data_IF_779078333627
#
_entry.id   IF_779078333627
#
_cell.length_a   1.000
_cell.length_b   1.000
_cell.length_c   1.000
_cell.angle_alpha   90.00
_cell.angle_beta   90.00
_cell.angle_gamma   90.00
#
_symmetry.space_group_name_H-M   'P 1'
#
loop_
_entity.id
_entity.type
_entity.pdbx_description
1 polymer ?
#
# COMPACT_ATOMS: atom_id res chain seq x y z
N UNK A 1 22.65 3.11 -0.44
CA UNK A 1 21.61 2.96 -0.72
C UNK A 1 20.66 4.25 0.33
N UNK A 2 20.69 5.17 -0.75
CA UNK A 2 19.85 6.71 0.19
C UNK A 2 18.29 6.01 0.82
N UNK A 3 17.77 5.63 1.41
CA UNK A 3 16.52 5.29 1.79
C UNK A 3 16.25 6.50 2.29
N UNK A 4 15.12 7.45 1.39
CA UNK A 4 14.86 8.25 1.87
C UNK A 4 13.52 8.22 2.75
N UNK A 5 13.42 8.98 3.76
CA UNK A 5 12.43 8.99 4.66
C UNK A 5 10.63 8.57 4.28
N UNK A 6 10.89 9.14 2.68
CA UNK A 6 9.28 8.80 1.95
C UNK A 6 9.29 6.76 2.13
N UNK A 7 10.54 6.59 1.84
CA UNK A 7 10.46 5.32 1.47
C UNK A 7 9.74 4.18 2.75
N UNK A 8 9.41 5.00 3.81
CA UNK A 8 9.02 4.28 4.76
C UNK A 8 7.08 4.64 4.77
N UNK A 9 6.77 5.27 3.89
CA UNK A 9 5.28 5.50 3.79
C UNK A 9 5.14 3.92 2.62
N UNK A 10 5.59 3.58 2.13
CA UNK A 10 5.54 2.26 1.62
C UNK A 10 5.23 1.02 2.32
N UNK A 11 6.51 0.79 3.67
CA UNK A 11 5.76 0.39 4.79
C UNK A 11 4.52 0.04 5.97
N UNK A 12 4.24 1.37 5.59
CA UNK A 12 2.70 1.48 6.52
C UNK A 12 1.51 0.60 6.14
N UNK A 13 1.46 -0.11 4.62
CA UNK A 13 0.71 -0.53 4.38
C UNK A 13 0.45 -2.26 4.36
N UNK A 14 2.21 -2.20 4.12
CA UNK A 14 2.48 -3.79 4.65
C UNK A 14 2.13 -4.51 6.13
N UNK A 15 2.57 -3.30 7.15
CA UNK A 15 2.73 -2.98 8.68
C UNK A 15 1.40 -3.06 8.86
N UNK A 16 0.21 -2.65 8.29
CA UNK A 16 -1.16 -2.76 8.47
C UNK A 16 -1.30 -4.00 8.19
N UNK A 17 -1.20 -4.99 7.29
CA UNK A 17 -1.72 -6.38 6.73
C UNK A 17 -0.95 -7.16 7.78
N UNK A 18 0.48 -6.55 8.31
CA UNK A 18 0.92 -7.43 9.33
C UNK A 18 0.30 -7.87 10.63
N UNK A 19 -0.21 -6.25 10.87
CA UNK A 19 -1.18 -5.92 12.30
C UNK A 19 -3.02 -6.64 12.01
N UNK A 20 -3.18 -7.35 11.16
CA UNK A 20 -4.46 -7.95 10.97
C UNK A 20 -4.84 -8.84 11.32
N UNK A 21 -3.72 -9.78 12.65
CA UNK A 21 -4.03 -10.74 13.37
C UNK A 21 -4.35 -10.62 14.78
N UNK A 22 -3.82 -9.16 14.85
CA UNK A 22 -3.72 -8.62 16.17
C UNK A 22 -5.26 -7.80 16.88
N UNK A 23 -6.13 -7.83 15.66
CA UNK A 23 -7.51 -7.56 15.39
C UNK A 23 -8.52 -8.25 15.60
N UNK A 24 -9.34 -8.49 16.72
CA UNK A 24 -10.31 -9.33 17.14
C UNK A 24 -11.35 -8.81 16.82
N UNK A 25 -11.46 -9.44 15.23
CA UNK A 25 -12.69 -9.31 14.07
C UNK A 25 -13.56 -10.12 14.07
N UNK A 26 -13.69 -11.21 14.85
CA UNK A 26 -14.63 -12.22 15.09
C UNK A 26 -15.33 -12.16 16.34
N UNK A 27 -15.23 -11.30 17.21
CA UNK A 27 -15.60 -11.19 18.51
C UNK A 27 -16.82 -10.52 18.74
N UNK A 28 -18.19 -10.49 17.91
CA UNK A 28 -19.03 -9.43 18.14
C UNK A 28 -20.19 -9.88 16.15
N UNK A 29 -21.16 -9.44 16.78
CA UNK A 29 -22.10 -8.97 15.26
C UNK A 29 -21.26 -7.62 14.22
N UNK A 30 -19.90 -8.08 13.98
CA UNK A 30 -19.05 -7.36 13.25
C UNK A 30 -19.58 -7.58 11.66
N UNK A 31 -20.40 -7.13 11.65
CA UNK A 31 -20.98 -6.54 10.38
C UNK A 31 -22.25 -5.81 10.02
N UNK A 32 -21.37 -4.27 9.54
CA UNK A 32 -21.76 -3.23 9.37
C UNK A 32 -22.54 -3.63 8.19
N UNK A 33 -23.83 -3.10 7.87
CA UNK A 33 -24.77 -3.22 6.44
C UNK A 33 -25.25 -4.31 5.82
N UNK A 34 -24.23 -5.52 6.92
CA UNK A 34 -24.83 -7.10 6.40
C UNK A 34 -22.79 -7.69 5.70
N UNK A 35 -21.98 -6.51 5.74
CA UNK A 35 -20.48 -6.56 4.95
C UNK A 35 -20.12 -7.16 6.32
N UNK A 36 -18.89 -8.06 6.61
CA UNK A 36 -18.08 -8.05 7.53
C UNK A 36 -16.82 -7.50 6.98
N UNK A 37 -16.56 -6.50 8.80
CA UNK A 37 -16.18 -5.72 9.34
C UNK A 37 -14.03 -5.84 8.29
N UNK A 38 -13.95 -6.84 8.25
CA UNK A 38 -12.77 -7.56 7.60
C UNK A 38 -12.50 -7.03 6.09
N UNK A 39 -13.87 -6.86 5.03
CA UNK A 39 -13.82 -6.68 4.18
C UNK A 39 -13.77 -5.16 4.04
N UNK A 40 -14.03 -4.22 4.48
CA UNK A 40 -13.91 -2.98 4.81
C UNK A 40 -12.16 -2.33 5.26
N UNK A 41 -11.85 -3.36 6.13
CA UNK A 41 -10.65 -3.11 6.49
C UNK A 41 -9.92 -3.02 5.42
N UNK A 42 -9.92 -4.46 5.22
CA UNK A 42 -8.58 -4.80 3.56
C UNK A 42 -9.64 -3.86 2.44
N UNK A 43 -10.24 -3.34 2.52
CA UNK A 43 -11.05 -2.34 1.28
C UNK A 43 -10.41 -1.28 1.96
N UNK A 44 -10.19 -0.34 2.47
CA UNK A 44 -9.89 0.69 3.43
C UNK A 44 -8.61 0.36 2.71
N UNK A 45 -7.38 -0.86 3.48
CA UNK A 45 -6.08 -0.66 2.80
C UNK A 45 -6.02 -0.76 1.42
N UNK A 46 -6.58 -1.61 0.71
CA UNK A 46 -6.36 -1.06 -0.74
C UNK A 46 -6.49 0.10 -1.58
N UNK A 47 -7.42 0.86 -1.18
CA UNK A 47 -7.09 2.42 -1.46
C UNK A 47 -6.24 3.05 -1.18
N UNK A 48 -5.86 2.60 0.47
CA UNK A 48 -4.86 3.41 1.19
C UNK A 48 -3.76 3.26 0.25
N UNK A 49 -3.15 1.84 0.07
CA UNK A 49 -2.05 1.46 -0.86
C UNK A 49 -1.98 1.92 -2.45
N UNK A 50 -3.33 2.43 -3.07
CA UNK A 50 -3.39 3.14 -4.32
C UNK A 50 -2.86 4.35 -4.23
N UNK A 51 -3.26 4.97 -3.08
CA UNK A 51 -3.10 6.62 -2.91
C UNK A 51 -1.81 6.58 -2.44
N UNK A 52 -1.14 6.05 -1.86
CA UNK A 52 0.43 6.20 -1.21
C UNK A 52 1.07 5.55 -2.79
N UNK A 53 1.03 4.91 -3.50
CA UNK A 53 1.38 4.38 -4.91
C UNK A 53 1.50 6.23 -5.80
N UNK A 54 0.24 6.48 -5.83
CA UNK A 54 -0.19 7.68 -6.93
C UNK A 54 0.56 9.06 -6.38
N UNK A 55 0.45 9.10 -4.97
CA UNK A 55 1.39 10.26 -4.58
C UNK A 55 2.94 10.00 -4.72
N UNK A 56 3.53 8.81 -4.19
CA UNK A 56 4.96 8.94 -4.63
C UNK A 56 5.22 9.06 -6.09
N UNK A 57 4.22 7.88 -6.81
CA UNK A 57 4.61 8.57 -8.82
C UNK A 57 4.43 9.99 -8.69
N UNK A 58 3.71 10.76 -8.08
CA UNK A 58 3.69 12.49 -8.21
C UNK A 58 4.93 12.86 -7.82
N UNK A 59 5.60 12.75 -6.56
CA UNK A 59 6.53 12.99 -5.77
C UNK A 59 8.08 12.90 -6.43
N UNK A 60 7.81 11.94 -7.19
CA UNK A 60 9.56 11.85 -7.79
C UNK A 60 9.03 10.94 -9.35
N UNK A 61 8.72 11.91 -10.43
CA UNK A 61 8.72 11.27 -11.85
C UNK A 61 10.04 10.69 -12.41
N UNK A 62 10.89 10.74 -11.57
CA UNK A 62 12.39 9.79 -12.06
C UNK A 62 12.27 8.77 -12.19
N UNK A 63 11.17 7.89 -11.21
CA UNK A 63 10.79 6.45 -11.73
C UNK A 63 10.36 6.40 -13.17
N UNK A 64 9.80 7.22 -13.90
CA UNK A 64 9.35 6.86 -14.83
C UNK A 64 10.32 6.84 -15.95
N UNK A 65 11.19 7.93 -15.72
CA UNK A 65 12.50 7.30 -16.62
C UNK A 65 13.42 6.64 -16.61
N UNK A 66 13.59 5.93 -15.59
CA UNK A 66 14.79 4.79 -15.39
C UNK A 66 14.42 3.55 -16.39
N UNK A 67 13.08 3.46 -16.57
CA UNK A 67 12.31 2.11 -17.45
C UNK A 67 13.05 2.13 -18.82
N UNK A 68 12.54 3.23 -19.00
CA UNK A 68 12.83 3.74 -20.55
C UNK A 68 14.39 3.77 -20.84
N UNK A 69 15.20 4.04 -20.09
CA UNK A 69 16.62 3.85 -20.15
C UNK A 69 17.42 2.36 -20.41
N UNK A 70 16.77 1.46 -19.19
CA UNK A 70 17.43 -0.13 -18.99
C UNK A 70 17.07 -0.97 -20.51
N UNK A 71 15.95 -0.72 -21.35
CA UNK A 71 15.26 -1.71 -22.73
C UNK A 71 16.53 -1.14 -23.66
N UNK A 72 17.13 0.19 -24.01
CA UNK A 72 18.06 0.45 -24.61
C UNK A 72 19.57 0.12 -24.49
N UNK A 73 19.43 -0.70 -23.11
CA UNK A 73 21.10 -0.86 -23.21
C UNK A 73 21.56 -2.43 -23.36
N UNK A 74 20.45 -3.46 -23.54
CA UNK A 74 20.82 -4.65 -24.24
C UNK A 74 21.01 -4.53 -26.02
N UNK A 75 22.14 -5.14 -26.12
CA UNK A 75 23.00 -4.70 -27.50
C UNK A 75 22.24 -5.77 -28.34
#
# INVERSE_FOLDING_TARGET
MHLTPQHWILALPTLALVTTPLFPFNSGPSSLLGIPIIVLWVAFWAVFTTLVLAFLYRTEPELGDGLSTTERSTP
#
